data_IF_099237117757
#
_entry.id   IF_099237117757
#
_cell.length_a   1.000
_cell.length_b   1.000
_cell.length_c   1.000
_cell.angle_alpha   90.00
_cell.angle_beta   90.00
_cell.angle_gamma   90.00
#
_symmetry.space_group_name_H-M   'P 1'
#
loop_
_entity.id
_entity.type
_entity.pdbx_description
1 polymer ?
#
# COMPACT_ATOMS: atom_id res chain seq x y z
N UNK A 1 9.80 9.86 -13.42
CA UNK A 1 8.36 10.41 -12.13
C UNK A 1 7.10 9.91 -12.22
N UNK A 2 6.67 10.09 -14.12
CA UNK A 2 5.85 9.53 -14.46
C UNK A 2 4.71 7.90 -13.98
N UNK A 3 5.90 7.12 -13.52
CA UNK A 3 5.15 5.70 -13.39
C UNK A 3 4.25 5.65 -11.88
N UNK A 4 4.55 6.61 -11.19
CA UNK A 4 3.76 6.58 -9.33
C UNK A 4 2.15 6.66 -9.96
N UNK A 5 2.18 8.45 -10.69
CA UNK A 5 0.76 8.71 -10.93
C UNK A 5 -0.09 8.15 -11.80
N UNK A 6 0.40 7.33 -12.57
CA UNK A 6 -0.34 6.37 -13.32
C UNK A 6 -0.75 4.94 -12.61
N UNK A 7 0.25 4.90 -11.50
CA UNK A 7 -0.38 3.51 -10.39
C UNK A 7 -1.62 4.18 -9.39
N UNK A 8 -1.64 5.44 -9.04
CA UNK A 8 -2.02 5.88 -8.28
C UNK A 8 -3.55 6.19 -8.86
N UNK A 9 -3.78 6.48 -10.02
CA UNK A 9 -4.53 6.31 -10.96
C UNK A 9 -5.54 4.84 -11.29
N UNK A 10 -4.37 4.16 -11.81
CA UNK A 10 -5.08 3.13 -11.58
C UNK A 10 -6.09 2.54 -10.41
N UNK A 11 -4.84 2.13 -9.38
CA UNK A 11 -5.61 2.25 -8.12
C UNK A 11 -6.29 2.51 -7.55
N UNK A 12 -6.96 3.80 -7.60
CA UNK A 12 -8.16 4.57 -7.36
C UNK A 12 -9.13 3.90 -8.14
N UNK A 13 -9.05 4.05 -9.25
CA UNK A 13 -10.01 2.92 -9.84
C UNK A 13 -10.32 1.66 -9.94
N UNK A 14 -9.34 0.52 -9.38
CA UNK A 14 -8.99 -0.42 -9.11
C UNK A 14 -8.64 -0.81 -7.50
N UNK A 15 -9.36 -0.64 -6.69
CA UNK A 15 -8.63 -0.52 -5.65
C UNK A 15 -8.39 -2.18 -4.57
N UNK A 16 -9.25 -2.70 -5.24
CA UNK A 16 -9.49 -4.17 -5.32
C UNK A 16 -8.00 -5.53 -5.76
N UNK A 17 -7.07 -4.64 -6.77
CA UNK A 17 -5.86 -5.43 -7.42
C UNK A 17 -5.38 -5.68 -6.64
N UNK A 18 -4.75 -5.04 -5.49
CA UNK A 18 -3.91 -5.54 -4.39
C UNK A 18 -4.03 -6.79 -3.85
N UNK A 19 -3.22 -7.40 -3.87
CA UNK A 19 -3.32 -8.77 -2.38
C UNK A 19 -3.72 -8.76 -1.26
N UNK A 20 -4.30 -9.60 -0.64
CA UNK A 20 -4.57 -8.86 0.68
C UNK A 20 -3.63 -9.62 1.36
N UNK A 21 -2.94 -9.11 2.31
CA UNK A 21 -1.32 -9.36 3.17
C UNK A 21 -2.04 -9.37 5.01
N UNK A 22 -3.01 -8.85 5.32
CA UNK A 22 -3.53 -8.75 6.58
C UNK A 22 -4.59 -8.55 7.05
N UNK A 23 -4.95 -9.45 8.07
CA UNK A 23 -6.36 -9.68 8.70
C UNK A 23 -7.12 -8.40 8.31
N UNK A 24 -6.84 -7.47 8.94
CA UNK A 24 -7.47 -6.31 9.20
C UNK A 24 -7.70 -5.53 7.44
N UNK A 25 -7.88 -5.83 6.20
CA UNK A 25 -8.09 -5.26 4.99
C UNK A 25 -6.53 -4.85 4.36
N UNK A 26 -5.38 -4.93 4.84
CA UNK A 26 -4.02 -4.14 4.19
C UNK A 26 -4.06 -5.13 2.90
N UNK A 27 -4.02 -4.51 1.98
CA UNK A 27 -3.61 -4.97 0.32
C UNK A 27 -2.48 -4.43 0.10
N UNK A 28 -1.20 -5.52 -0.51
CA UNK A 28 -0.11 -5.08 -1.08
C UNK A 28 -0.06 -4.97 -2.72
N UNK A 29 0.18 -3.76 -3.42
CA UNK A 29 0.95 -3.63 -4.55
C UNK A 29 2.11 -3.70 -4.89
N UNK A 30 2.71 -4.20 -5.88
CA UNK A 30 3.96 -4.65 -6.42
C UNK A 30 4.11 -3.65 -7.60
N UNK A 31 5.18 -2.70 -7.24
CA UNK A 31 5.58 -1.96 -8.75
C UNK A 31 6.62 -2.70 -9.54
N UNK A 32 6.56 -2.48 -10.74
CA UNK A 32 6.76 -3.58 -11.86
C UNK A 32 8.42 -2.63 -12.08
N UNK A 33 8.41 -0.77 -12.23
CA UNK A 33 9.69 -0.47 -12.54
C UNK A 33 10.72 -0.34 -11.20
N UNK A 34 10.23 -0.40 -10.05
CA UNK A 34 10.55 -0.23 -8.74
C UNK A 34 10.66 -1.02 -7.79
N UNK A 35 11.38 -1.54 -6.97
CA UNK A 35 11.35 -2.92 -5.95
C UNK A 35 10.39 -2.49 -4.40
N UNK A 36 9.80 -1.43 -5.35
CA UNK A 36 8.90 -1.10 -3.82
C UNK A 36 7.04 -1.96 -3.96
N UNK A 37 7.31 -1.60 -2.66
CA UNK A 37 6.00 -2.53 -2.31
C UNK A 37 4.87 -1.62 -1.43
N UNK A 38 2.97 -1.21 -1.84
CA UNK A 38 2.39 -0.14 -1.11
C UNK A 38 1.54 -1.27 -0.81
N UNK A 39 1.68 -0.73 0.43
CA UNK A 39 0.83 -1.30 1.75
C UNK A 39 -0.36 -0.12 1.74
N UNK A 40 -2.10 -1.00 1.78
CA UNK A 40 -3.25 0.19 1.54
C UNK A 40 -4.33 -0.36 2.10
N UNK A 41 -4.92 0.45 2.77
CA UNK A 41 -6.47 -0.04 2.78
C UNK A 41 -7.31 0.28 1.60
N UNK A 42 -8.30 -0.56 1.53
CA UNK A 42 -9.31 0.12 0.72
C UNK A 42 -10.27 0.45 1.11
N UNK A 43 -10.72 1.25 1.32
CA UNK A 43 -12.33 1.91 1.98
C UNK A 43 -12.84 2.67 0.75
N UNK A 44 -14.26 2.47 0.67
CA UNK A 44 -15.91 2.95 -0.14
C UNK A 44 -15.08 4.51 -0.51
N UNK A 45 -14.60 5.33 0.39
CA UNK A 45 -14.39 6.52 0.08
C UNK A 45 -13.27 6.94 -0.06
N UNK A 46 -11.79 6.15 0.45
CA UNK A 46 -10.25 6.59 0.37
C UNK A 46 -9.77 5.49 0.22
N UNK A 47 -8.56 5.36 -0.16
CA UNK A 47 -7.81 4.73 -0.15
C UNK A 47 -6.39 5.07 0.95
N UNK A 48 -6.35 4.21 2.17
CA UNK A 48 -5.40 4.85 3.16
C UNK A 48 -3.98 3.80 2.84
N UNK A 49 -3.28 5.20 2.46
CA UNK A 49 -1.42 4.59 2.31
C UNK A 49 -0.88 4.20 3.77
N UNK A 50 -0.63 2.94 4.22
CA UNK A 50 -0.21 2.45 5.26
C UNK A 50 1.32 2.63 5.57
N UNK A 51 2.35 2.38 4.09
CA UNK A 51 3.14 2.16 3.92
C UNK A 51 3.54 2.15 2.45
N UNK A 52 4.60 2.60 2.18
CA UNK A 52 5.20 2.17 1.05
C UNK A 52 7.37 1.77 1.28
N UNK A 53 7.05 0.45 1.21
CA UNK A 53 8.58 -0.03 1.72
C UNK A 53 9.37 -0.58 0.47
N UNK A 54 10.34 -0.40 0.70
CA UNK A 54 11.60 -0.67 -0.09
C UNK A 54 11.88 -2.33 -0.05
N UNK A 55 11.89 -3.30 -0.84
CA UNK A 55 11.70 -4.70 -0.51
C UNK A 55 13.13 -5.36 -0.01
N UNK A 56 13.85 -4.41 -0.89
CA UNK A 56 15.62 -5.23 -0.31
C UNK A 56 16.31 -3.96 1.03
N UNK A 57 15.33 -2.88 1.83
CA UNK A 57 16.04 -2.26 2.75
C UNK A 57 15.55 -2.81 4.00
N UNK A 58 13.81 -2.49 3.93
CA UNK A 58 13.46 -3.11 5.23
C UNK A 58 12.03 -3.75 4.88
N UNK A 59 11.76 -4.77 4.52
CA UNK A 59 10.43 -5.67 4.21
C UNK A 59 9.63 -5.70 5.03
N UNK A 60 9.40 -5.49 6.29
CA UNK A 60 8.46 -5.31 7.74
C UNK A 60 8.07 -4.48 8.09
N UNK A 61 9.12 -3.34 7.69
CA UNK A 61 8.56 -1.90 8.41
C UNK A 61 7.49 -1.66 8.83
N UNK A 62 6.44 -1.89 8.16
CA UNK A 62 5.14 -1.10 7.74
C UNK A 62 4.23 -2.34 8.94
N UNK A 63 4.68 -3.33 9.49
CA UNK A 63 3.43 -3.87 10.71
C UNK A 63 3.58 -3.06 12.12
N UNK A 64 4.83 -2.44 12.69
CA UNK A 64 4.94 -1.53 13.26
C UNK A 64 3.90 -0.39 13.80
N UNK A 65 3.49 0.00 12.03
CA UNK A 65 2.65 0.88 12.04
C UNK A 65 1.00 0.54 11.93
N UNK A 66 0.97 -0.55 12.52
CA UNK A 66 -0.54 -1.75 11.69
C UNK A 66 -0.87 -1.25 14.23
N UNK A 67 0.40 -0.92 14.81
CA UNK A 67 -0.08 -1.29 16.15
C UNK A 67 -0.08 0.07 16.73
N UNK A 68 0.34 1.36 16.16
CA UNK A 68 -0.14 2.20 16.32
C UNK A 68 -1.34 2.94 15.85
N UNK A 69 -2.31 3.09 16.69
CA UNK A 69 -3.86 3.19 16.44
C UNK A 69 -3.70 4.73 15.90
N UNK A 70 -4.25 5.32 14.66
CA UNK A 70 -4.08 6.36 13.89
C UNK A 70 -4.19 7.20 14.38
N UNK A 71 -3.20 7.95 14.49
CA UNK A 71 -3.03 9.21 14.96
C UNK A 71 -4.16 10.20 14.08
N UNK A 72 -5.12 10.68 14.65
CA UNK A 72 -6.06 11.50 14.31
C UNK A 72 -5.71 12.91 13.31
#
# INVERSE_FOLDING_TARGET
MVAFDELLEHLKQFPETGVQVHPIGVRRLVMKKFPYKIFYIADPDAIFVVAVAHERRHPEYWLHRLDEPGQK
#
